data_IF_959334224146
#
_entry.id   IF_959334224146
#
_cell.length_a   1.000
_cell.length_b   1.000
_cell.length_c   1.000
_cell.angle_alpha   90.00
_cell.angle_beta   90.00
_cell.angle_gamma   90.00
#
_symmetry.space_group_name_H-M   'P 1'
#
loop_
_entity.id
_entity.type
_entity.pdbx_description
1 polymer ?
#
# COMPACT_ATOMS: atom_id res chain seq x y z
N UNK A 1 0.16 17.86 17.66
CA UNK A 1 0.47 16.81 17.20
C UNK A 1 0.30 17.10 15.45
N UNK A 2 1.92 17.28 14.95
CA UNK A 2 2.10 17.61 13.78
C UNK A 2 1.33 17.06 12.70
N UNK A 3 0.46 17.66 12.16
CA UNK A 3 -0.23 17.10 10.79
C UNK A 3 1.03 16.52 9.96
N UNK A 4 1.44 15.39 9.71
CA UNK A 4 2.82 15.52 8.21
C UNK A 4 1.96 16.35 7.29
N UNK A 5 3.10 16.77 6.81
CA UNK A 5 2.32 17.73 5.54
C UNK A 5 2.22 16.45 4.08
N UNK A 6 1.74 16.34 3.69
CA UNK A 6 2.17 15.09 2.45
C UNK A 6 3.69 15.43 1.76
N UNK A 7 4.58 14.73 1.81
CA UNK A 7 5.96 14.65 0.89
C UNK A 7 5.63 15.67 -0.18
N UNK A 8 4.78 15.28 -1.24
CA UNK A 8 4.93 15.89 -2.06
C UNK A 8 3.99 17.16 -2.48
N UNK A 9 3.33 17.98 -2.15
CA UNK A 9 2.03 18.67 -2.28
C UNK A 9 1.75 19.49 -3.23
N UNK A 10 2.91 19.40 -4.76
CA UNK A 10 3.17 20.00 -5.65
C UNK A 10 2.40 18.78 -6.65
N UNK A 11 2.00 17.51 -6.24
CA UNK A 11 2.03 16.40 -7.15
C UNK A 11 0.63 16.21 -6.90
N UNK A 12 0.02 15.56 -7.47
CA UNK A 12 -1.41 14.76 -7.54
C UNK A 12 -1.28 13.37 -7.23
N UNK A 13 -2.20 13.60 -6.14
CA UNK A 13 -1.79 11.62 -4.86
C UNK A 13 -2.56 10.67 -6.04
N UNK A 14 -2.13 10.08 -7.07
CA UNK A 14 -3.16 9.54 -8.39
C UNK A 14 -3.43 7.77 -7.05
N UNK A 15 -3.13 7.94 -5.87
CA UNK A 15 -3.35 6.91 -5.37
C UNK A 15 -4.58 7.31 -4.47
N UNK A 16 -5.26 8.12 -3.87
CA UNK A 16 -5.93 9.00 -3.30
C UNK A 16 -7.39 8.16 -3.78
N UNK A 17 -8.16 7.94 -2.47
CA UNK A 17 -9.63 7.50 -2.87
C UNK A 17 -10.23 7.92 -3.30
N UNK A 18 -10.29 9.41 -3.01
CA UNK A 18 -11.35 10.49 -3.38
C UNK A 18 -11.08 10.86 -4.66
N UNK A 19 -10.08 10.13 -5.48
CA UNK A 19 -9.61 10.01 -6.59
C UNK A 19 -10.30 8.86 -7.71
N UNK A 20 -10.55 8.00 -6.94
CA UNK A 20 -11.46 6.61 -7.04
C UNK A 20 -9.84 5.78 -7.54
N UNK A 21 -8.91 5.86 -6.46
CA UNK A 21 -8.01 4.43 -6.24
C UNK A 21 -8.63 3.34 -5.42
N UNK A 22 -8.42 2.17 -5.84
CA UNK A 22 -8.90 0.88 -5.31
C UNK A 22 -7.22 -0.10 -4.96
N UNK A 23 -7.75 -0.93 -3.66
CA UNK A 23 -6.40 -1.93 -3.52
C UNK A 23 -7.71 -2.99 -3.76
N UNK A 24 -7.32 -4.05 -5.47
CA UNK A 24 -7.88 -5.17 -5.72
C UNK A 24 -7.44 -6.64 -5.21
N UNK A 25 -6.38 -6.53 -4.59
CA UNK A 25 -6.19 -7.93 -3.75
C UNK A 25 -4.39 -7.65 -3.32
N UNK A 26 -4.09 -8.63 -2.60
CA UNK A 26 -3.14 -8.97 -1.84
C UNK A 26 -2.81 -10.46 -1.83
N UNK A 27 -2.01 -10.20 -1.12
CA UNK A 27 -1.17 -11.99 -0.45
C UNK A 27 -2.02 -12.06 0.67
N UNK A 28 -1.99 -11.23 1.16
CA UNK A 28 -2.87 -11.56 2.93
C UNK A 28 -3.28 -10.52 3.53
N UNK A 29 -3.80 -9.95 4.38
CA UNK A 29 -4.86 -9.12 4.91
C UNK A 29 -5.42 -8.98 6.22
N UNK A 30 -4.26 -10.26 7.07
CA UNK A 30 -5.06 -10.95 8.04
C UNK A 30 -5.03 -9.83 8.85
N UNK A 31 -4.40 -8.96 9.77
CA UNK A 31 -3.95 -8.60 10.75
C UNK A 31 -4.61 -6.89 10.36
N UNK A 32 -4.39 -6.42 9.31
CA UNK A 32 -4.86 -5.32 8.72
C UNK A 32 -5.25 -5.27 7.20
N UNK A 33 -6.24 -4.37 6.75
CA UNK A 33 -6.77 -4.82 5.68
C UNK A 33 -5.61 -3.76 4.35
N UNK A 34 -5.67 -4.11 3.26
CA UNK A 34 -4.89 -3.71 1.96
C UNK A 34 -6.04 -2.27 1.71
N UNK A 35 -7.34 -2.30 2.02
CA UNK A 35 -7.78 -0.91 1.58
C UNK A 35 -7.84 0.19 2.32
N UNK A 36 -6.59 0.52 3.58
CA UNK A 36 -6.74 1.29 3.73
C UNK A 36 -5.29 2.31 3.47
N UNK A 37 -4.55 1.59 2.48
CA UNK A 37 -3.50 1.92 1.40
C UNK A 37 -4.08 2.93 0.76
N UNK A 38 -5.40 3.26 0.51
CA UNK A 38 -5.74 4.20 -0.50
C UNK A 38 -6.91 5.02 0.35
N UNK A 39 -6.74 5.25 1.56
CA UNK A 39 -7.08 6.04 2.15
C UNK A 39 -6.63 7.74 2.65
N UNK A 40 -7.29 8.50 2.20
CA UNK A 40 -6.90 10.07 2.64
C UNK A 40 -6.67 10.52 3.45
N UNK A 41 -6.98 9.43 4.54
CA UNK A 41 -6.99 10.73 5.83
C UNK A 41 -5.45 9.78 6.56
N UNK A 42 -4.72 10.84 7.36
CA UNK A 42 -3.64 10.57 7.99
C UNK A 42 -3.74 9.15 8.51
N UNK A 43 -2.65 8.34 8.89
CA UNK A 43 -2.66 7.17 9.61
C UNK A 43 -2.92 7.31 11.13
N UNK A 44 -4.20 6.66 11.70
CA UNK A 44 -4.50 6.65 13.17
C UNK A 44 -3.96 5.51 14.09
N UNK A 45 -4.19 6.02 15.20
CA UNK A 45 -3.33 4.80 15.65
C UNK A 45 -4.00 5.01 17.21
N UNK A 46 -4.72 4.17 18.11
CA UNK A 46 -5.34 3.91 19.25
C UNK A 46 -4.67 3.05 19.95
N UNK A 47 -4.22 3.03 20.84
CA UNK A 47 -3.03 2.47 21.86
C UNK A 47 -3.94 1.60 22.79
N UNK A 48 -5.77 1.68 22.44
CA UNK A 48 -6.65 0.84 23.56
C UNK A 48 -7.01 -0.25 22.63
N UNK A 49 -7.45 0.14 21.60
CA UNK A 49 -8.31 -0.46 20.49
C UNK A 49 -7.36 -1.74 20.45
N UNK A 50 -8.22 -3.13 20.27
CA UNK A 50 -8.36 -3.61 20.30
C UNK A 50 -9.25 -4.73 19.11
N UNK A 51 -9.00 -5.81 18.49
CA UNK A 51 -10.29 -6.88 18.25
C UNK A 51 -9.65 -8.34 18.57
N UNK A 52 -10.70 -9.05 17.45
CA UNK A 52 -10.08 -10.56 17.78
C UNK A 52 -8.92 -11.10 16.91
N UNK A 53 -8.24 -10.08 16.52
CA UNK A 53 -7.08 -10.87 15.70
C UNK A 53 -5.80 -10.18 16.25
N UNK A 54 -5.99 -8.91 16.80
CA UNK A 54 -5.08 -8.10 17.57
C UNK A 54 -5.19 -6.79 17.80
N UNK A 55 -4.26 -5.55 17.90
CA UNK A 55 -4.29 -4.47 17.68
C UNK A 55 -4.72 -3.63 16.26
N UNK A 56 -6.14 -2.82 16.32
CA UNK A 56 -6.35 -2.49 15.14
C UNK A 56 -5.22 -1.44 14.88
N UNK A 57 -5.00 -1.70 13.29
CA UNK A 57 -3.98 -1.02 12.89
C UNK A 57 -4.29 -0.19 11.26
N UNK A 58 -4.39 0.90 11.48
CA UNK A 58 -4.68 1.62 10.13
C UNK A 58 -3.46 2.09 9.25
N UNK A 59 -3.67 0.79 8.17
CA UNK A 59 -2.51 0.44 7.80
C UNK A 59 -2.68 -1.11 6.63
N UNK A 60 -1.99 -1.83 6.00
CA UNK A 60 -1.54 -2.81 5.84
C UNK A 60 -1.03 -3.38 6.19
N UNK A 61 -0.95 -5.01 7.15
CA UNK A 61 -0.76 -5.96 7.81
C UNK A 61 -1.01 -7.04 7.41
N UNK A 62 0.13 -7.92 6.88
CA UNK A 62 0.07 -9.87 6.78
C UNK A 62 0.42 -10.10 7.64
N UNK A 63 0.42 -11.46 7.75
CA UNK A 63 1.04 -12.44 8.78
C UNK A 63 2.46 -12.75 8.61
N UNK A 64 3.15 -12.76 9.70
CA UNK A 64 4.85 -13.04 9.32
C UNK A 64 5.03 -14.44 8.45
N UNK A 65 5.65 -13.94 7.43
CA UNK A 65 5.99 -15.14 6.46
C UNK A 65 7.09 -15.80 6.86
N UNK A 66 7.09 -17.10 6.67
CA UNK A 66 8.02 -17.96 7.13
C UNK A 66 8.92 -18.71 6.22
N UNK A 67 8.59 -18.37 5.23
CA UNK A 67 8.91 -19.34 3.81
C UNK A 67 9.42 -18.19 2.87
N UNK A 68 10.67 -18.41 1.76
CA UNK A 68 10.45 -17.64 0.79
C UNK A 68 9.68 -16.47 0.15
N UNK A 69 9.89 -15.52 -0.49
CA UNK A 69 9.37 -14.96 -1.26
C UNK A 69 8.55 -13.46 -0.42
N UNK A 70 8.25 -12.35 -0.88
CA UNK A 70 7.33 -11.03 -0.46
C UNK A 70 5.94 -10.81 -0.23
N UNK A 71 5.76 -10.26 0.68
CA UNK A 71 3.75 -10.19 0.56
C UNK A 71 3.75 -9.28 -0.63
N UNK A 72 2.66 -9.06 -1.42
CA UNK A 72 2.47 -8.03 -2.39
C UNK A 72 0.96 -7.66 -2.41
N UNK A 73 0.64 -6.87 -2.89
CA UNK A 73 -0.80 -6.05 -2.98
C UNK A 73 -0.92 -4.89 -4.41
N UNK A 74 -1.78 -5.43 -5.42
CA UNK A 74 -2.08 -4.92 -5.81
C UNK A 74 -3.27 -3.70 -6.12
N UNK A 75 -2.99 -2.44 -6.51
CA UNK A 75 -3.63 -0.89 -6.31
C UNK A 75 -3.67 -0.55 -7.68
N UNK A 76 -5.01 0.03 -7.87
CA UNK A 76 -5.71 0.84 -8.94
C UNK A 76 -5.69 2.24 -8.86
N UNK A 77 -4.91 2.67 -9.87
CA UNK A 77 -4.64 4.47 -9.42
C UNK A 77 -6.02 5.19 -10.01
N UNK A 78 -6.68 6.11 -9.10
CA UNK A 78 -7.59 6.85 -9.32
C UNK A 78 -8.01 7.04 -10.67
N UNK A 79 -6.95 7.48 -11.35
CA UNK A 79 -6.53 8.09 -12.98
C UNK A 79 -5.08 7.33 -13.24
N UNK A 80 -5.25 7.33 -14.72
CA UNK A 80 -3.93 7.16 -15.15
C UNK A 80 -2.57 8.36 -15.57
N UNK A 81 -1.56 8.00 -15.29
CA UNK A 81 -0.67 9.42 -15.27
C UNK A 81 0.97 9.01 -15.03
N UNK A 82 1.82 9.77 -14.93
CA UNK A 82 2.86 9.89 -14.86
C UNK A 82 3.26 9.46 -13.62
N UNK A 83 3.74 8.74 -13.12
CA UNK A 83 4.65 8.09 -11.75
C UNK A 83 6.02 9.27 -11.18
N UNK A 84 5.69 10.34 -10.74
CA UNK A 84 6.97 11.08 -10.28
C UNK A 84 7.85 11.21 -9.14
N UNK A 85 6.87 10.28 -8.01
CA UNK A 85 6.87 10.12 -6.57
C UNK A 85 6.05 9.10 -6.30
N UNK A 86 6.46 8.13 -5.16
CA UNK A 86 5.98 7.06 -4.64
C UNK A 86 6.56 7.48 -3.09
N UNK A 87 5.18 7.32 -1.98
CA UNK A 87 5.40 7.27 -0.63
C UNK A 87 5.09 5.80 0.20
N UNK A 88 6.03 5.34 0.91
CA UNK A 88 6.16 4.58 1.72
C UNK A 88 6.12 4.71 3.00
N UNK A 89 4.45 4.65 3.49
CA UNK A 89 4.76 5.28 5.14
C UNK A 89 4.30 3.93 6.06
N UNK A 90 5.37 3.86 6.72
CA UNK A 90 5.42 2.75 7.90
C UNK A 90 4.95 3.16 9.13
N UNK A 91 3.99 4.81 9.34
CA UNK A 91 3.53 4.94 10.65
C UNK A 91 2.97 4.16 11.61
N UNK A 92 3.22 4.25 13.10
CA UNK A 92 2.78 3.52 13.79
C UNK A 92 2.99 1.58 13.71
N UNK A 93 4.05 1.16 12.92
CA UNK A 93 4.67 -0.22 12.49
C UNK A 93 5.62 -0.26 13.33
N UNK A 94 5.92 0.48 14.65
CA UNK A 94 7.39 0.23 15.12
C UNK A 94 8.06 -0.35 15.48
N UNK A 95 7.90 -1.80 14.91
CA UNK A 95 8.18 -3.64 15.61
C UNK A 95 8.12 -4.33 14.38
N UNK A 96 7.37 -3.96 13.40
CA UNK A 96 6.71 -4.97 12.24
C UNK A 96 6.44 -4.56 10.68
N UNK A 97 7.12 -2.89 10.84
CA UNK A 97 6.99 -2.57 9.67
C UNK A 97 7.76 -3.10 8.32
N UNK A 98 7.31 -3.30 7.01
CA UNK A 98 8.09 -4.21 5.81
C UNK A 98 9.91 -3.64 6.42
N UNK A 99 10.45 -4.52 6.19
CA UNK A 99 12.09 -3.84 5.90
C UNK A 99 12.53 -3.40 4.93
N UNK A 100 11.75 -3.94 3.77
CA UNK A 100 12.04 -3.84 2.71
C UNK A 100 10.95 -4.08 1.38
N UNK A 101 11.06 -2.47 0.35
CA UNK A 101 9.91 -2.92 -0.81
C UNK A 101 10.12 -2.41 -1.69
N UNK A 102 9.89 -2.77 -2.93
CA UNK A 102 10.10 -2.33 -4.30
C UNK A 102 8.11 -2.01 -4.78
N UNK A 103 8.35 -1.48 -5.84
CA UNK A 103 7.49 -1.24 -6.47
C UNK A 103 7.26 -1.81 -8.22
N UNK A 104 6.18 -1.89 -8.41
CA UNK A 104 6.23 -2.14 -10.11
C UNK A 104 4.57 -1.27 -10.16
N UNK A 105 4.56 -1.47 -11.62
CA UNK A 105 3.74 -0.82 -12.59
C UNK A 105 3.34 -1.41 -13.94
N UNK A 106 1.86 -1.51 -13.80
CA UNK A 106 1.81 -1.31 -15.26
C UNK A 106 0.46 -0.57 -15.81
N UNK A 107 0.58 -0.87 -17.07
CA UNK A 107 -0.69 0.06 -17.94
C UNK A 107 -1.94 -1.22 -18.57
N UNK A 108 -2.87 -1.06 -18.19
CA UNK A 108 -3.96 -2.09 -19.03
C UNK A 108 -5.06 -1.57 -19.30
N UNK A 109 -5.38 -1.89 -20.60
CA UNK A 109 -6.26 -1.32 -21.07
C UNK A 109 -7.96 -1.59 -20.20
N UNK A 110 -8.75 -0.99 -20.16
CA UNK A 110 -10.10 -1.28 -19.53
C UNK A 110 -10.27 -1.87 -18.17
N UNK A 111 -10.77 -2.94 -18.02
CA UNK A 111 -10.73 -3.04 -16.45
C UNK A 111 -10.80 -4.61 -16.07
N UNK A 112 -9.61 -5.33 -15.70
CA UNK A 112 -9.25 -6.72 -15.28
C UNK A 112 -9.61 -7.17 -14.37
N UNK A 113 -9.81 -8.07 -14.31
CA UNK A 113 -10.15 -8.80 -12.58
C UNK A 113 -8.22 -8.46 -12.23
N UNK A 114 -8.00 -9.54 -10.97
CA UNK A 114 -7.13 -9.27 -10.38
C UNK A 114 -6.26 -9.86 -10.83
N UNK A 115 -7.10 -11.26 -10.77
CA UNK A 115 -6.63 -12.59 -10.93
C UNK A 115 -5.79 -12.53 -12.66
N UNK A 116 -6.67 -11.58 -13.81
CA UNK A 116 -5.98 -11.29 -14.85
C UNK A 116 -4.86 -10.24 -14.84
N UNK A 117 -4.65 -9.50 -14.17
CA UNK A 117 -3.86 -8.36 -13.19
C UNK A 117 -2.73 -9.17 -12.69
N UNK A 118 -2.65 -10.14 -11.92
CA UNK A 118 -1.28 -11.08 -11.34
C UNK A 118 -0.91 -12.07 -12.63
N UNK A 119 -1.71 -13.12 -13.35
CA UNK A 119 -1.11 -13.75 -13.95
C UNK A 119 -0.50 -13.20 -15.25
N UNK A 120 -1.19 -12.24 -15.78
CA UNK A 120 -1.00 -11.67 -17.59
C UNK A 120 -0.75 -10.27 -17.65
N UNK A 121 -0.57 -9.54 -16.83
CA UNK A 121 0.08 -7.85 -17.33
C UNK A 121 1.46 -7.93 -17.07
N UNK A 122 2.32 -7.64 -17.86
CA UNK A 122 3.69 -6.98 -18.05
C UNK A 122 3.54 -6.26 -16.90
N UNK A 123 4.42 -6.31 -15.55
CA UNK A 123 4.94 -5.47 -14.24
C UNK A 123 5.90 -4.98 -15.27
N UNK A 124 6.21 -4.07 -14.52
CA UNK A 124 7.54 -3.18 -15.13
C UNK A 124 8.12 -2.32 -13.68
N UNK A 125 9.24 -2.90 -13.05
CA UNK A 125 9.85 -2.04 -12.10
C UNK A 125 10.17 -0.82 -12.16
N UNK A 126 9.66 -0.23 -11.36
CA UNK A 126 9.59 1.41 -10.66
C UNK A 126 10.85 2.13 -9.95
N UNK A 127 10.76 1.11 -8.88
CA UNK A 127 11.16 1.33 -7.59
C UNK A 127 12.14 -0.40 -7.22
N UNK A 128 13.35 -0.32 -7.33
CA UNK A 128 14.10 -1.29 -6.92
C UNK A 128 14.04 -1.47 -5.48
N UNK A 129 14.09 -2.96 -4.76
CA UNK A 129 14.11 -3.19 -3.49
C UNK A 129 14.72 -2.76 -2.95
N UNK A 130 14.19 -1.45 -1.85
CA UNK A 130 14.76 -0.09 -0.76
C UNK A 130 14.57 -0.84 0.61
N UNK A 131 15.54 -0.41 1.74
CA UNK A 131 15.11 -0.73 2.94
C UNK A 131 14.20 0.51 3.44
N UNK A 132 13.24 0.08 3.95
CA UNK A 132 12.49 1.35 4.54
C UNK A 132 12.95 1.51 5.94
N UNK A 133 12.92 2.52 6.45
CA UNK A 133 13.27 3.02 7.90
C UNK A 133 12.05 3.46 8.60
N UNK A 134 12.12 3.50 9.38
CA UNK A 134 11.55 3.95 10.75
C UNK A 134 11.30 5.56 10.93
#
# INVERSE_FOLDING_TARGET
>A
MSSSQAPYPHLTNLLSGSLGARALACSDDFFASMHNLVEDAPPAFDPDAYYERGKVMDGWESRRKRGPGHDWCILQLGAPGILHAADIETTHFTGNHAPWASLEATFFEGSPDADTLRDEAEWVEILPSVALRL
#
